data_IF_801004048603
#
_entry.id   IF_801004048603
#
_cell.length_a   1.000
_cell.length_b   1.000
_cell.length_c   1.000
_cell.angle_alpha   90.00
_cell.angle_beta   90.00
_cell.angle_gamma   90.00
#
_symmetry.space_group_name_H-M   'P 1'
#
loop_
_entity.id
_entity.type
_entity.pdbx_description
1 polymer ?
#
# COMPACT_ATOMS: atom_id res chain seq x y z
N UNK A 1 37.57 -29.96 7.48
CA UNK A 1 37.21 -28.54 8.42
C UNK A 1 37.10 -27.95 6.94
N UNK A 2 36.28 -26.95 6.49
CA UNK A 2 36.44 -25.34 6.68
C UNK A 2 35.14 -25.20 6.83
N UNK A 3 34.69 -23.93 7.79
CA UNK A 3 34.16 -23.14 8.00
C UNK A 3 33.55 -21.96 7.12
N UNK A 4 32.41 -22.47 6.68
CA UNK A 4 31.61 -21.17 5.63
C UNK A 4 30.52 -20.80 6.67
N UNK A 5 30.32 -19.90 7.24
CA UNK A 5 29.04 -19.32 8.28
C UNK A 5 28.33 -18.08 7.42
N UNK A 6 27.58 -18.36 5.61
CA UNK A 6 27.10 -18.11 4.92
C UNK A 6 26.16 -16.84 5.65
N UNK A 7 27.03 -15.74 5.93
CA UNK A 7 26.28 -14.52 6.62
C UNK A 7 24.74 -14.46 5.88
N UNK A 8 24.23 -13.74 6.43
CA UNK A 8 22.95 -12.46 6.75
C UNK A 8 22.77 -12.20 5.45
N UNK A 9 21.47 -12.56 5.00
CA UNK A 9 20.15 -12.02 4.24
C UNK A 9 19.20 -12.05 4.38
N UNK A 10 18.60 -11.18 5.38
CA UNK A 10 17.19 -11.41 5.32
C UNK A 10 16.43 -10.68 4.58
N UNK A 11 15.99 -11.76 3.34
CA UNK A 11 15.46 -11.45 2.09
C UNK A 11 13.99 -12.13 1.66
N UNK A 12 13.09 -11.37 2.55
CA UNK A 12 11.38 -10.90 2.02
C UNK A 12 10.77 -12.20 1.97
N UNK A 13 9.94 -11.45 3.17
CA UNK A 13 8.54 -11.62 2.89
C UNK A 13 7.92 -11.17 1.80
N UNK A 14 7.87 -12.06 0.60
CA UNK A 14 6.94 -11.55 -0.45
C UNK A 14 6.33 -13.00 -1.19
N UNK A 15 4.84 -13.40 0.11
CA UNK A 15 4.26 -14.44 -0.57
C UNK A 15 3.24 -13.52 -0.49
N UNK A 16 3.03 -13.61 -1.96
CA UNK A 16 1.49 -13.54 -2.63
C UNK A 16 0.75 -14.43 -1.44
N UNK A 17 -0.07 -14.62 -0.80
CA UNK A 17 -1.02 -15.36 -0.63
C UNK A 17 -2.13 -15.11 -2.04
N UNK A 18 -3.32 -16.09 -2.02
CA UNK A 18 -4.45 -16.55 -2.89
C UNK A 18 -4.95 -15.36 -2.71
N UNK A 19 -4.59 -13.68 -3.68
CA UNK A 19 -5.43 -12.48 -3.99
C UNK A 19 -6.39 -12.75 -5.39
N UNK A 20 -7.41 -13.35 -5.34
CA UNK A 20 -8.72 -12.97 -6.27
C UNK A 20 -9.68 -12.68 -5.60
N UNK A 21 -9.45 -11.44 -4.82
CA UNK A 21 -10.33 -10.49 -4.12
C UNK A 21 -9.94 -8.69 -4.77
N UNK A 22 -10.70 -7.81 -4.88
CA UNK A 22 -10.43 -6.72 -5.91
C UNK A 22 -9.08 -5.94 -4.81
N UNK A 23 -8.22 -5.68 -5.31
CA UNK A 23 -7.21 -5.73 -4.28
C UNK A 23 -7.01 -4.74 -3.30
N UNK A 24 -7.06 -4.42 -2.06
CA UNK A 24 -6.94 -3.89 -0.80
C UNK A 24 -5.80 -2.41 -1.11
N UNK A 25 -6.37 -1.75 -1.48
CA UNK A 25 -5.29 -0.05 -1.89
C UNK A 25 -4.30 0.02 -1.03
N UNK A 26 -3.09 -0.44 -1.66
CA UNK A 26 -1.24 -0.67 -1.40
C UNK A 26 -1.26 0.85 -1.22
N UNK A 27 -0.07 1.33 -0.07
CA UNK A 27 0.79 1.88 0.54
C UNK A 27 1.23 2.68 -0.98
N UNK A 28 1.72 1.85 -1.90
CA UNK A 28 2.15 2.34 -3.03
C UNK A 28 1.83 3.02 -3.36
N UNK A 29 0.13 2.86 -3.65
CA UNK A 29 -0.62 2.87 -4.94
C UNK A 29 -1.09 4.21 -4.06
N UNK A 30 -1.14 4.11 -2.91
CA UNK A 30 -1.85 5.56 -2.04
C UNK A 30 -0.97 6.74 -2.45
N UNK A 31 0.11 6.74 -2.13
CA UNK A 31 1.72 7.82 -2.75
C UNK A 31 1.27 8.07 -4.04
N UNK A 32 1.16 7.12 -5.21
CA UNK A 32 1.21 7.50 -6.10
C UNK A 32 -0.16 8.51 -6.93
N UNK A 33 -0.99 8.31 -5.89
CA UNK A 33 -2.26 9.47 -5.87
C UNK A 33 -2.07 10.68 -5.80
N UNK A 34 -0.92 11.15 -5.56
CA UNK A 34 -0.62 12.35 -5.03
C UNK A 34 -0.01 12.83 -6.15
N UNK A 35 0.15 14.05 -7.06
CA UNK A 35 0.94 14.80 -7.51
C UNK A 35 2.08 15.08 -6.76
N UNK A 36 3.21 15.32 -7.48
CA UNK A 36 4.36 16.14 -6.55
C UNK A 36 4.12 17.50 -5.96
N UNK A 37 3.05 17.82 -6.25
CA UNK A 37 2.54 19.21 -5.65
C UNK A 37 1.85 18.98 -4.27
N UNK A 38 1.33 17.72 -4.29
CA UNK A 38 0.65 17.31 -2.74
C UNK A 38 -0.79 16.97 -3.19
N UNK A 39 -1.19 17.11 -4.08
CA UNK A 39 -2.82 17.30 -4.37
C UNK A 39 -3.20 16.03 -4.89
N UNK A 40 -4.45 15.38 -4.44
CA UNK A 40 -4.75 14.27 -5.42
C UNK A 40 -5.34 14.05 -6.71
N UNK A 41 -4.46 13.56 -7.26
CA UNK A 41 -5.21 13.60 -9.01
C UNK A 41 -6.38 12.88 -9.10
N UNK A 42 -7.30 13.64 -10.24
CA UNK A 42 -8.61 13.26 -10.21
C UNK A 42 -9.34 13.88 -9.22
N UNK A 43 -9.31 14.59 -8.23
CA UNK A 43 -9.87 15.15 -6.58
C UNK A 43 -10.23 13.63 -5.97
N UNK A 44 -9.87 12.69 -6.43
CA UNK A 44 -9.76 11.45 -5.45
C UNK A 44 -10.99 10.48 -5.70
N UNK A 45 -11.14 10.54 -6.85
CA UNK A 45 -12.84 9.81 -7.36
C UNK A 45 -12.27 8.23 -7.70
N UNK A 46 -11.15 8.22 -8.65
CA UNK A 46 -10.27 7.05 -8.53
C UNK A 46 -9.80 6.59 -7.30
N UNK A 47 -9.71 6.74 -6.28
CA UNK A 47 -8.89 6.67 -5.40
C UNK A 47 -10.43 6.07 -4.12
N UNK A 48 -11.08 6.55 -4.40
CA UNK A 48 -12.75 6.64 -3.47
C UNK A 48 -13.24 5.35 -4.43
N UNK A 49 -13.33 5.11 -5.40
CA UNK A 49 -13.69 4.06 -6.26
C UNK A 49 -13.11 2.89 -5.64
N UNK A 50 -12.09 2.39 -5.37
CA UNK A 50 -10.59 1.50 -5.12
C UNK A 50 -10.96 1.28 -3.59
N UNK A 51 -11.08 2.88 -2.30
CA UNK A 51 -11.29 2.77 -1.04
C UNK A 51 -12.58 1.67 -0.89
N UNK A 52 -13.69 2.05 -1.81
CA UNK A 52 -15.00 1.14 -1.68
C UNK A 52 -15.40 0.15 -1.92
N UNK A 53 -14.27 -0.26 -3.29
CA UNK A 53 -14.86 -1.55 -4.17
C UNK A 53 -13.84 -2.72 -3.21
N UNK A 54 -12.46 -2.44 -3.22
CA UNK A 54 -11.33 -3.34 -2.03
C UNK A 54 -10.58 -2.83 -1.17
N UNK A 55 -11.34 -1.83 -0.52
CA UNK A 55 -10.98 -1.80 1.17
C UNK A 55 -9.49 -1.01 0.92
N UNK A 56 -9.05 -0.73 2.18
CA UNK A 56 -7.64 -0.39 2.45
C UNK A 56 -6.93 -1.12 2.90
N UNK A 57 -5.26 -1.53 2.58
CA UNK A 57 -4.48 -1.87 3.60
C UNK A 57 -3.93 -1.36 4.95
N UNK A 58 -4.10 -2.65 5.45
CA UNK A 58 -4.27 -2.24 7.25
C UNK A 58 -3.14 -1.24 7.60
N UNK A 59 -1.78 -1.21 6.93
CA UNK A 59 -0.64 -0.54 7.11
C UNK A 59 -0.99 0.53 6.72
N UNK A 60 -2.15 1.41 5.98
CA UNK A 60 -2.09 3.13 5.67
C UNK A 60 -3.35 3.80 5.66
N UNK A 61 -3.62 2.33 6.57
CA UNK A 61 -5.81 2.96 6.91
C UNK A 61 -5.56 3.77 7.45
N UNK A 62 -4.83 4.74 8.72
CA UNK A 62 -4.80 5.34 9.26
C UNK A 62 -4.34 6.73 8.53
N UNK A 63 -4.04 6.79 8.16
CA UNK A 63 -3.30 8.12 7.14
C UNK A 63 -4.47 8.10 5.97
N UNK A 64 -5.27 7.57 5.58
CA UNK A 64 -5.77 7.03 4.39
C UNK A 64 -7.35 7.60 5.05
N UNK A 65 -7.75 7.68 6.43
CA UNK A 65 -8.69 8.19 6.76
C UNK A 65 -8.65 9.25 7.15
N UNK A 66 -7.19 9.85 7.88
CA UNK A 66 -7.52 10.80 8.24
C UNK A 66 -7.89 11.90 6.56
N UNK A 67 -7.23 11.60 5.95
CA UNK A 67 -7.29 12.27 4.55
C UNK A 67 -8.70 12.35 4.25
N UNK A 68 -9.23 10.86 4.41
CA UNK A 68 -10.74 11.10 3.92
C UNK A 68 -12.17 11.85 5.16
N UNK A 69 -11.37 11.68 6.52
CA UNK A 69 -12.05 13.06 7.36
C UNK A 69 -11.83 14.67 6.90
N UNK A 70 -10.75 14.43 6.36
CA UNK A 70 -10.04 15.69 6.46
C UNK A 70 -9.49 16.66 7.62
N UNK A 71 -9.65 15.84 8.86
CA UNK A 71 -9.22 15.87 10.19
C UNK A 71 -7.72 16.54 10.18
#
# INVERSE_FOLDING_TARGET
>A
MPRTLRGRSEVVLNHPGPEEKKHALLPKQWKNLFTPDGKVTDGGVKFLKEVLSGGVDPSIRAEVWLFLLGV
#
